data_IF_432339101756
#
_entry.id   IF_432339101756
#
_cell.length_a   1.000
_cell.length_b   1.000
_cell.length_c   1.000
_cell.angle_alpha   90.00
_cell.angle_beta   90.00
_cell.angle_gamma   90.00
#
_symmetry.space_group_name_H-M   'P 1'
#
loop_
_entity.id
_entity.type
_entity.pdbx_description
1 polymer ?
#
# COMPACT_ATOMS: atom_id res chain seq x y z
N UNK A 1 56.23 21.46 -15.13
CA UNK A 1 55.68 22.02 -16.38
C UNK A 1 55.19 20.22 -16.39
N UNK A 2 53.37 20.85 -16.56
CA UNK A 2 52.57 21.43 -16.86
C UNK A 2 51.55 21.69 -15.83
N UNK A 3 51.20 22.89 -14.81
CA UNK A 3 50.15 23.27 -14.07
C UNK A 3 48.44 23.43 -14.82
N UNK A 4 48.00 22.27 -14.43
CA UNK A 4 46.12 22.68 -14.52
C UNK A 4 45.39 23.03 -13.78
N UNK A 5 45.11 24.19 -14.28
CA UNK A 5 44.37 25.12 -12.73
C UNK A 5 42.83 24.15 -12.68
N UNK A 6 42.56 24.64 -11.18
CA UNK A 6 41.06 24.63 -10.84
C UNK A 6 40.50 25.69 -10.62
N UNK A 7 39.00 26.01 -11.94
CA UNK A 7 38.49 26.66 -12.24
C UNK A 7 37.01 26.78 -10.93
N UNK A 8 37.15 27.04 -10.11
CA UNK A 8 35.66 27.32 -9.40
C UNK A 8 34.73 28.06 -10.09
N UNK A 9 33.80 27.18 -10.24
CA UNK A 9 32.02 27.98 -11.19
C UNK A 9 31.34 26.59 -10.47
N UNK A 10 30.87 27.10 -9.34
CA UNK A 10 29.44 26.03 -8.10
C UNK A 10 27.92 27.15 -9.44
N UNK A 11 27.24 26.97 -10.00
CA UNK A 11 26.15 27.11 -10.38
C UNK A 11 25.16 27.31 -8.73
N UNK A 12 25.12 28.30 -8.44
CA UNK A 12 23.71 28.76 -7.32
C UNK A 12 22.25 28.15 -7.98
N UNK A 13 21.97 27.72 -6.69
CA UNK A 13 20.17 27.22 -6.76
C UNK A 13 19.39 27.55 -7.74
N UNK A 14 19.15 25.68 -8.01
CA UNK A 14 17.88 25.41 -9.09
C UNK A 14 16.49 25.72 -7.92
N UNK A 15 16.15 26.43 -8.30
CA UNK A 15 14.60 26.98 -7.55
C UNK A 15 14.15 26.49 -8.74
N UNK A 16 13.24 25.48 -8.58
CA UNK A 16 11.97 24.93 -8.88
C UNK A 16 10.56 25.66 -8.86
N UNK A 17 10.98 26.82 -9.83
CA UNK A 17 8.91 27.15 -9.79
C UNK A 17 8.76 26.92 -11.70
N UNK A 18 7.87 26.11 -11.48
CA UNK A 18 6.79 25.69 -12.59
C UNK A 18 5.59 25.34 -12.57
N UNK A 19 4.88 26.28 -12.35
CA UNK A 19 3.49 25.82 -12.49
C UNK A 19 3.40 25.34 -13.73
N UNK A 20 3.08 24.82 -14.02
CA UNK A 20 2.44 23.56 -15.36
C UNK A 20 0.79 23.52 -15.22
N UNK A 21 0.03 24.45 -15.13
CA UNK A 21 -1.44 24.25 -15.34
C UNK A 21 -1.71 25.02 -16.61
N UNK A 22 -2.31 24.40 -17.71
CA UNK A 22 -3.01 24.79 -19.00
C UNK A 22 -4.52 24.53 -18.69
N UNK A 23 -5.39 25.03 -18.61
CA UNK A 23 -6.60 24.82 -18.82
C UNK A 23 -7.17 24.34 -20.01
N UNK A 24 -7.34 22.98 -20.61
CA UNK A 24 -7.88 22.78 -21.87
C UNK A 24 -9.18 22.93 -22.15
N UNK A 25 -9.95 23.43 -22.21
CA UNK A 25 -11.86 23.61 -22.48
C UNK A 25 -11.76 22.48 -23.55
N UNK A 26 -12.03 20.99 -23.71
CA UNK A 26 -12.59 20.90 -24.76
C UNK A 26 -13.64 19.48 -24.21
N UNK A 27 -14.78 20.31 -24.90
CA UNK A 27 -16.20 19.82 -24.63
C UNK A 27 -16.50 18.17 -25.37
N UNK A 28 -15.96 17.17 -24.73
CA UNK A 28 -16.73 16.12 -24.71
C UNK A 28 -17.86 15.15 -24.24
N UNK A 29 -19.25 15.35 -24.13
CA UNK A 29 -20.57 14.62 -23.40
C UNK A 29 -20.07 13.72 -24.09
N UNK A 30 -19.89 12.59 -22.78
CA UNK A 30 -20.17 11.14 -23.24
C UNK A 30 -21.83 10.89 -23.55
N UNK A 31 -22.41 10.38 -24.45
CA UNK A 31 -23.86 9.86 -24.61
C UNK A 31 -24.28 9.13 -23.02
N UNK A 32 -25.40 10.48 -22.67
CA UNK A 32 -26.54 9.90 -22.30
C UNK A 32 -26.93 8.56 -22.40
N UNK A 33 -26.57 7.27 -22.13
CA UNK A 33 -27.47 6.38 -22.11
C UNK A 33 -28.43 6.48 -21.68
N UNK A 34 -29.85 6.39 -22.47
CA UNK A 34 -31.08 6.68 -21.93
C UNK A 34 -31.77 5.78 -21.11
N UNK A 35 -31.31 5.33 -19.85
CA UNK A 35 -31.97 4.99 -19.01
C UNK A 35 -33.55 5.34 -18.55
N UNK A 36 -34.10 4.50 -19.14
CA UNK A 36 -35.83 4.80 -19.37
C UNK A 36 -36.21 4.53 -17.70
N UNK A 37 -36.25 5.93 -17.13
CA UNK A 37 -37.30 5.49 -15.73
C UNK A 37 -38.26 4.98 -15.12
N UNK A 38 -37.82 3.36 -15.51
CA UNK A 38 -39.03 2.94 -15.49
C UNK A 38 -39.11 2.94 -13.58
N UNK A 39 -40.25 3.56 -12.78
CA UNK A 39 -40.32 3.76 -11.69
C UNK A 39 -40.66 2.17 -11.03
N UNK A 40 -39.19 1.74 -10.64
CA UNK A 40 -39.81 -0.02 -10.27
C UNK A 40 -40.62 0.75 -8.80
N UNK A 41 -41.66 -0.06 -8.60
CA UNK A 41 -42.87 0.05 -7.51
C UNK A 41 -42.05 -0.19 -6.94
N UNK A 42 -41.47 0.17 -5.21
CA UNK A 42 -41.03 -0.60 -4.45
C UNK A 42 -41.58 -1.22 -3.49
N UNK A 43 -41.64 -3.04 -3.90
CA UNK A 43 -42.40 -3.34 -2.73
C UNK A 43 -40.26 -4.07 -2.36
N UNK A 44 -39.91 -3.52 -1.57
CA UNK A 44 -38.88 -4.13 -1.06
C UNK A 44 -39.19 -4.56 0.68
N UNK A 45 -38.62 -5.62 1.34
CA UNK A 45 -38.61 -5.85 2.39
C UNK A 45 -37.20 -5.60 2.90
N UNK A 46 -37.36 -5.41 4.35
CA UNK A 46 -36.05 -4.22 4.35
C UNK A 46 -34.72 -5.37 4.49
N UNK A 47 -33.86 -4.44 3.40
CA UNK A 47 -33.18 -5.07 3.49
C UNK A 47 -32.41 -5.67 4.69
N UNK A 48 -31.35 -6.57 4.99
CA UNK A 48 -30.80 -6.65 5.82
C UNK A 48 -29.35 -6.78 5.61
N UNK A 49 -28.96 -5.43 5.99
CA UNK A 49 -27.29 -4.75 6.02
C UNK A 49 -26.71 -4.98 6.96
N UNK A 50 -25.66 -4.95 7.09
CA UNK A 50 -24.25 -5.42 7.69
C UNK A 50 -24.80 -4.42 9.26
N UNK A 51 -24.07 -4.58 10.20
CA UNK A 51 -24.21 -3.87 11.56
C UNK A 51 -23.31 -2.54 11.51
N UNK A 52 -23.70 -1.46 11.69
CA UNK A 52 -22.70 -0.01 12.05
C UNK A 52 -22.96 0.88 12.84
N UNK A 53 -22.09 2.30 12.72
CA UNK A 53 -22.52 2.87 13.81
C UNK A 53 -23.42 3.85 12.92
N UNK A 54 -24.31 4.40 14.49
CA UNK A 54 -25.37 5.45 13.86
C UNK A 54 -25.12 6.47 12.80
N UNK A 55 -26.01 6.78 12.08
CA UNK A 55 -26.40 7.39 10.59
C UNK A 55 -26.01 9.08 11.45
N UNK A 56 -25.79 10.43 10.60
CA UNK A 56 -26.28 11.40 10.75
C UNK A 56 -27.21 11.47 9.51
N UNK A 57 -28.29 12.43 9.75
CA UNK A 57 -29.07 12.75 7.92
C UNK A 57 -27.98 13.61 7.56
N UNK A 58 -28.23 13.11 5.97
CA UNK A 58 -27.53 13.86 4.70
C UNK A 58 -26.07 13.46 5.16
N UNK A 59 -25.35 13.24 6.14
CA UNK A 59 -23.75 13.20 5.84
C UNK A 59 -23.68 12.02 6.18
N UNK A 60 -24.44 11.08 6.90
CA UNK A 60 -24.20 9.36 6.82
C UNK A 60 -22.60 9.39 7.84
N UNK A 61 -22.06 8.38 8.29
CA UNK A 61 -20.83 8.26 8.69
C UNK A 61 -19.54 9.42 8.66
N UNK A 62 -19.76 10.04 7.90
CA UNK A 62 -18.52 10.99 7.38
C UNK A 62 -17.88 11.71 8.22
N UNK A 63 -18.52 12.07 9.21
CA UNK A 63 -18.15 12.73 10.42
C UNK A 63 -17.77 12.08 11.42
N UNK A 64 -16.98 10.22 11.26
CA UNK A 64 -16.84 9.26 12.06
C UNK A 64 -14.87 9.23 11.18
N UNK A 65 -15.25 9.90 10.36
CA UNK A 65 -13.68 9.70 9.15
C UNK A 65 -13.01 10.98 9.39
N UNK A 66 -13.29 11.85 10.01
CA UNK A 66 -13.02 13.27 9.63
C UNK A 66 -11.55 13.14 11.15
N UNK A 67 -10.28 13.52 10.25
CA UNK A 67 -9.43 14.17 11.29
C UNK A 67 -8.37 13.12 11.83
N UNK A 68 -8.75 11.49 11.52
CA UNK A 68 -8.04 10.53 11.68
C UNK A 68 -7.83 9.83 10.41
N UNK A 69 -6.74 8.96 10.46
CA UNK A 69 -6.23 8.17 9.37
C UNK A 69 -7.22 6.74 8.58
N UNK A 70 -8.15 6.74 7.98
CA UNK A 70 -9.05 6.08 7.40
C UNK A 70 -9.34 4.72 7.71
N UNK A 71 -7.59 4.06 7.02
CA UNK A 71 -7.73 2.44 7.89
C UNK A 71 -7.62 2.39 9.65
N UNK A 72 -6.77 3.11 10.14
CA UNK A 72 -6.93 3.40 11.33
C UNK A 72 -8.68 3.86 12.07
N UNK A 73 -9.20 4.72 11.83
CA UNK A 73 -10.73 4.55 11.87
C UNK A 73 -11.61 3.63 11.70
N UNK A 74 -11.56 2.90 10.35
CA UNK A 74 -11.95 1.93 10.39
C UNK A 74 -11.85 0.77 11.05
N UNK A 75 -10.48 0.26 11.66
CA UNK A 75 -10.21 -0.71 12.63
C UNK A 75 -10.88 -0.38 13.89
N UNK A 76 -10.50 1.06 14.25
CA UNK A 76 -11.26 1.04 15.60
C UNK A 76 -13.06 0.95 15.62
N UNK A 77 -13.82 1.39 14.06
CA UNK A 77 -14.93 0.48 14.34
C UNK A 77 -15.34 -0.47 14.11
N UNK A 78 -14.83 -1.19 13.53
CA UNK A 78 -14.33 -2.72 13.10
C UNK A 78 -14.60 -3.58 14.92
N UNK A 79 -13.68 -3.24 15.74
CA UNK A 79 -13.48 -3.62 16.93
C UNK A 79 -14.41 -3.46 17.94
N UNK A 80 -15.82 -2.14 17.35
CA UNK A 80 -16.74 -2.26 17.95
C UNK A 80 -18.16 -3.04 17.80
N UNK A 81 -18.15 -2.61 16.34
CA UNK A 81 -19.30 -3.44 15.43
C UNK A 81 -18.97 -4.49 14.57
N UNK A 82 -17.83 -5.20 14.92
CA UNK A 82 -17.64 -6.62 14.38
C UNK A 82 -16.58 -6.49 13.05
N UNK A 83 -16.61 -7.52 12.37
CA UNK A 83 -15.63 -7.59 11.34
C UNK A 83 -16.08 -7.53 10.30
N UNK A 84 -17.51 -7.20 9.42
CA UNK A 84 -18.02 -6.88 8.57
C UNK A 84 -19.10 -5.58 9.06
N UNK A 85 -18.95 -4.68 8.79
CA UNK A 85 -19.65 -3.01 8.94
C UNK A 85 -20.05 -2.48 7.78
N UNK A 86 -20.97 -1.81 7.88
CA UNK A 86 -22.24 -1.16 7.04
C UNK A 86 -21.65 0.67 7.73
N UNK A 87 -21.34 1.27 6.47
CA UNK A 87 -20.68 2.65 6.47
C UNK A 87 -21.64 3.73 5.44
N UNK A 88 -22.11 4.57 5.51
CA UNK A 88 -22.94 5.48 4.56
C UNK A 88 -22.27 6.60 4.99
N UNK A 89 -21.46 7.55 3.51
CA UNK A 89 -21.42 8.55 3.04
C UNK A 89 -21.62 9.42 2.52
N UNK A 90 -22.46 10.59 2.61
CA UNK A 90 -23.64 10.80 1.85
C UNK A 90 -24.85 10.47 1.18
N UNK A 91 -24.78 9.65 0.08
CA UNK A 91 -25.36 8.77 -0.83
C UNK A 91 -24.71 7.28 -0.99
N UNK A 92 -23.22 7.12 -0.56
CA UNK A 92 -22.53 5.92 -1.19
C UNK A 92 -22.79 4.93 0.20
N UNK A 93 -22.82 3.92 0.01
CA UNK A 93 -22.52 2.82 0.73
C UNK A 93 -21.20 2.16 0.91
N UNK A 94 -20.95 1.79 1.86
CA UNK A 94 -19.60 1.43 2.02
C UNK A 94 -19.63 0.13 3.06
N UNK A 95 -19.44 -0.69 2.31
CA UNK A 95 -19.09 -2.01 3.65
C UNK A 95 -17.79 -2.58 3.27
N UNK A 96 -17.05 -2.56 5.12
CA UNK A 96 -15.80 -2.99 5.69
C UNK A 96 -15.71 -4.16 5.99
N UNK A 97 -14.49 -4.72 5.00
CA UNK A 97 -13.64 -6.21 6.00
C UNK A 97 -12.81 -5.67 6.30
N UNK A 98 -12.73 -6.36 7.42
CA UNK A 98 -11.45 -6.66 8.65
C UNK A 98 -11.45 -7.80 9.07
N UNK A 99 -11.84 -8.97 8.60
CA UNK A 99 -11.48 -10.46 8.92
C UNK A 99 -10.52 -10.93 7.72
N UNK A 100 -9.67 -11.94 7.61
CA UNK A 100 -9.23 -13.08 6.72
C UNK A 100 -10.85 -13.58 6.40
N UNK A 101 -11.59 -14.27 6.57
CA UNK A 101 -12.59 -15.06 6.10
C UNK A 101 -13.58 -14.68 5.06
N UNK A 102 -13.75 -13.22 5.61
CA UNK A 102 -14.80 -12.45 4.98
C UNK A 102 -14.14 -11.69 4.16
N UNK A 103 -12.72 -11.76 3.54
CA UNK A 103 -11.82 -10.96 2.80
C UNK A 103 -11.47 -12.22 1.83
N UNK A 104 -11.80 -13.25 2.23
CA UNK A 104 -11.57 -14.17 1.55
C UNK A 104 -12.84 -14.94 0.53
N UNK A 105 -14.19 -14.52 1.31
CA UNK A 105 -15.77 -14.71 1.04
C UNK A 105 -15.54 -13.86 -0.44
N UNK A 106 -15.25 -12.35 -0.37
CA UNK A 106 -15.24 -11.31 -1.00
C UNK A 106 -14.70 -11.17 -2.21
N UNK A 107 -13.06 -11.54 -1.83
CA UNK A 107 -11.78 -12.06 -2.72
C UNK A 107 -11.94 -13.05 -3.67
N UNK A 108 -12.20 -13.95 -2.97
CA UNK A 108 -11.77 -15.31 -4.00
C UNK A 108 -13.20 -15.95 -4.12
N UNK A 109 -14.07 -15.92 -3.33
CA UNK A 109 -15.36 -16.88 -3.54
C UNK A 109 -16.30 -16.29 -4.18
N UNK A 110 -16.39 -14.96 -3.98
CA UNK A 110 -17.01 -14.04 -4.97
C UNK A 110 -16.47 -13.00 -6.12
N UNK A 111 -15.15 -13.39 -6.28
CA UNK A 111 -14.24 -12.51 -6.95
C UNK A 111 -14.90 -11.86 -8.32
N UNK A 112 -16.17 -12.32 -8.99
CA UNK A 112 -16.21 -11.89 -10.29
C UNK A 112 -17.45 -10.79 -9.82
N UNK A 113 -18.27 -10.97 -8.83
CA UNK A 113 -18.88 -9.82 -7.94
C UNK A 113 -18.38 -8.31 -7.66
N UNK A 114 -16.94 -8.49 -6.95
CA UNK A 114 -15.96 -7.84 -6.56
C UNK A 114 -15.19 -7.30 -7.17
N UNK A 115 -15.17 -7.82 -8.67
CA UNK A 115 -14.03 -7.72 -9.32
C UNK A 115 -13.67 -6.00 -10.05
N UNK A 116 -15.13 -5.21 -9.88
CA UNK A 116 -14.94 -4.04 -10.61
C UNK A 116 -14.24 -3.05 -9.11
N UNK A 117 -13.56 -2.10 -9.72
CA UNK A 117 -13.67 -0.98 -8.58
C UNK A 117 -14.29 0.31 -9.78
N UNK A 118 -14.67 0.89 -8.20
CA UNK A 118 -15.89 2.02 -8.20
C UNK A 118 -14.83 3.16 -8.56
N UNK A 119 -15.81 4.18 -9.64
CA UNK A 119 -15.02 5.14 -10.07
C UNK A 119 -15.45 6.16 -9.16
N UNK A 120 -14.75 6.48 -8.36
CA UNK A 120 -13.82 7.69 -7.33
C UNK A 120 -13.66 8.47 -8.19
N UNK A 121 -14.08 10.06 -7.92
CA UNK A 121 -13.36 11.51 -8.21
C UNK A 121 -11.96 10.77 -8.56
N UNK A 122 -11.44 10.26 -7.54
CA UNK A 122 -9.97 10.43 -7.47
C UNK A 122 -9.67 9.16 -8.33
N UNK A 123 -10.45 7.59 -8.15
CA UNK A 123 -9.97 6.81 -9.76
C UNK A 123 -10.26 7.53 -11.02
N UNK A 124 -11.36 8.88 -11.28
CA UNK A 124 -11.69 9.17 -12.37
C UNK A 124 -10.21 10.57 -12.73
N UNK A 125 -9.42 10.75 -11.66
CA UNK A 125 -8.25 11.39 -11.50
C UNK A 125 -6.97 10.41 -11.41
N UNK A 126 -7.42 9.31 -10.95
CA UNK A 126 -6.00 8.38 -11.62
C UNK A 126 -6.26 7.52 -12.49
N UNK A 127 -7.49 7.21 -12.85
CA UNK A 127 -8.02 6.06 -13.69
C UNK A 127 -8.16 7.14 -15.13
N UNK A 128 -8.17 8.67 -15.00
CA UNK A 128 -8.90 9.21 -16.42
C UNK A 128 -9.71 8.75 -17.25
N UNK A 129 -10.83 8.91 -16.77
CA UNK A 129 -12.28 8.28 -17.78
C UNK A 129 -12.05 6.98 -18.69
N UNK A 130 -11.33 5.86 -17.95
CA UNK A 130 -11.06 4.76 -18.75
C UNK A 130 -9.52 4.55 -19.38
N UNK A 131 -8.73 5.41 -19.27
CA UNK A 131 -7.27 5.20 -19.65
C UNK A 131 -6.88 4.40 -18.68
N UNK A 132 -7.22 3.33 -17.90
CA UNK A 132 -6.01 2.74 -16.76
C UNK A 132 -4.72 2.30 -17.79
N UNK A 133 -4.19 1.79 -16.64
CA UNK A 133 -3.12 0.58 -17.08
C UNK A 133 -3.06 -0.22 -17.68
N UNK A 134 -4.49 -0.77 -17.89
CA UNK A 134 -4.80 -2.07 -18.73
C UNK A 134 -5.56 -1.52 -20.12
N UNK A 135 -6.04 -0.45 -20.21
CA UNK A 135 -7.03 -0.35 -21.68
C UNK A 135 -6.63 0.75 -22.16
N UNK A 136 -5.07 2.07 -21.61
CA UNK A 136 -5.05 3.24 -22.15
C UNK A 136 -4.01 2.81 -23.34
N UNK A 137 -4.26 3.55 -24.69
CA UNK A 137 -2.91 3.18 -25.58
C UNK A 137 -1.69 3.25 -25.51
N UNK A 138 -1.10 2.57 -25.67
CA UNK A 138 0.48 2.95 -25.40
C UNK A 138 1.25 4.45 -25.52
N UNK A 139 1.58 4.88 -24.42
CA UNK A 139 1.94 6.25 -25.44
C UNK A 139 2.63 6.75 -23.68
N UNK A 140 2.88 8.12 -23.49
CA UNK A 140 3.46 9.04 -22.28
C UNK A 140 2.53 8.68 -20.87
N UNK A 141 1.22 8.71 -21.27
CA UNK A 141 0.22 8.52 -19.76
C UNK A 141 0.52 7.49 -19.62
N UNK A 142 0.35 6.26 -20.09
CA UNK A 142 0.11 4.93 -19.43
C UNK A 142 1.70 4.69 -18.79
N UNK A 143 2.91 5.24 -19.68
CA UNK A 143 3.88 4.76 -19.13
C UNK A 143 4.33 5.78 -17.91
N UNK A 144 3.55 6.75 -17.54
CA UNK A 144 3.60 7.95 -16.05
C UNK A 144 2.82 7.09 -15.02
N UNK A 145 0.92 6.43 -15.45
CA UNK A 145 0.18 5.30 -14.44
C UNK A 145 1.27 4.60 -13.89
N UNK A 146 1.76 3.46 -15.05
CA UNK A 146 2.56 2.59 -14.62
C UNK A 146 3.78 2.94 -13.48
N UNK A 147 5.14 4.32 -14.29
CA UNK A 147 5.73 4.74 -13.34
C UNK A 147 5.24 4.50 -11.97
N UNK A 148 4.06 5.40 -11.81
CA UNK A 148 3.60 6.09 -10.63
C UNK A 148 3.26 4.93 -9.32
N UNK A 149 2.57 3.89 -10.03
CA UNK A 149 1.75 2.90 -9.19
C UNK A 149 3.01 2.24 -9.12
N UNK A 150 4.15 1.53 -9.81
CA UNK A 150 5.36 0.94 -9.29
C UNK A 150 6.28 1.21 -8.75
N UNK A 151 6.46 2.93 -8.65
CA UNK A 151 7.88 3.68 -8.05
C UNK A 151 7.17 3.69 -6.72
N UNK A 152 6.05 4.61 -6.14
CA UNK A 152 5.70 5.34 -5.21
C UNK A 152 5.40 4.46 -4.30
N UNK A 153 4.63 3.14 -4.50
CA UNK A 153 4.82 1.97 -3.45
C UNK A 153 5.90 1.15 -3.25
N UNK A 154 6.34 1.04 -3.95
CA UNK A 154 8.17 0.42 -3.50
C UNK A 154 8.69 1.29 -2.88
N UNK A 155 8.71 2.54 -3.16
CA UNK A 155 9.66 3.36 -2.24
C UNK A 155 8.94 3.41 -1.17
N UNK A 156 7.77 3.83 -0.97
CA UNK A 156 7.04 3.60 0.25
C UNK A 156 7.47 2.55 1.27
N UNK A 157 7.98 1.25 0.69
CA UNK A 157 7.79 0.08 1.39
C UNK A 157 9.71 -0.11 1.68
N UNK A 158 10.48 0.67 0.86
CA UNK A 158 11.77 0.65 1.09
C UNK A 158 11.78 1.45 2.25
N UNK A 159 11.29 2.88 2.37
CA UNK A 159 11.47 3.83 3.67
C UNK A 159 10.73 3.20 4.87
N UNK A 160 10.02 2.79 4.86
CA UNK A 160 9.22 2.07 6.06
C UNK A 160 9.97 0.51 6.34
N UNK A 161 10.79 -0.21 5.48
CA UNK A 161 11.65 -1.40 6.06
C UNK A 161 12.87 -0.72 6.57
N UNK A 162 13.66 0.62 5.89
CA UNK A 162 14.89 1.43 6.42
C UNK A 162 14.68 2.03 7.72
N UNK A 163 13.35 2.39 7.77
CA UNK A 163 12.41 2.92 9.45
C UNK A 163 12.58 1.72 10.50
N UNK A 164 12.40 0.62 10.16
CA UNK A 164 11.66 -0.64 11.10
C UNK A 164 13.16 -0.94 11.40
N UNK A 165 14.13 -1.18 10.63
CA UNK A 165 15.45 -1.60 11.12
C UNK A 165 16.17 -0.72 11.91
N UNK A 166 16.46 0.96 11.26
CA UNK A 166 16.66 1.41 12.04
C UNK A 166 16.14 2.15 13.46
N UNK A 167 14.86 1.80 13.50
CA UNK A 167 14.29 1.50 15.01
C UNK A 167 14.82 0.01 16.06
N UNK A 168 15.36 -0.89 15.57
CA UNK A 168 15.53 -2.33 15.83
C UNK A 168 16.98 -2.09 15.37
N UNK A 169 18.26 -2.04 15.84
CA UNK A 169 19.22 -2.11 15.60
C UNK A 169 20.06 -3.60 15.29
N UNK A 170 19.13 -4.65 16.04
CA UNK A 170 19.33 -5.71 16.11
C UNK A 170 18.76 -6.49 14.75
N UNK A 171 17.85 -6.56 14.51
CA UNK A 171 17.55 -6.33 12.91
C UNK A 171 18.27 -5.88 11.64
N UNK A 172 18.74 -4.48 11.90
CA UNK A 172 19.61 -3.89 10.84
C UNK A 172 21.17 -4.50 11.04
N UNK A 173 21.51 -4.75 12.23
CA UNK A 173 22.92 -5.74 12.06
C UNK A 173 22.72 -6.77 11.60
N UNK A 174 21.50 -7.93 11.81
CA UNK A 174 21.61 -9.09 11.28
C UNK A 174 21.06 -9.30 9.95
N UNK A 175 20.45 -7.88 9.21
CA UNK A 175 20.12 -8.14 7.41
C UNK A 175 20.88 -7.94 6.86
N UNK A 176 22.05 -6.61 8.01
CA UNK A 176 23.34 -6.31 7.14
C UNK A 176 24.32 -7.40 6.95
N UNK A 177 24.72 -8.11 7.98
CA UNK A 177 25.32 -8.86 8.17
C UNK A 177 24.75 -10.40 6.78
N UNK A 178 24.47 -10.77 7.34
CA UNK A 178 23.21 -12.12 5.57
C UNK A 178 23.54 -10.96 4.29
N UNK A 179 23.38 -10.02 3.94
CA UNK A 179 23.41 -9.27 2.93
C UNK A 179 25.37 -9.32 2.32
N UNK A 180 25.62 -9.05 3.32
CA UNK A 180 27.21 -9.07 3.24
C UNK A 180 27.50 -10.00 3.10
N UNK A 181 27.87 -11.18 3.90
CA UNK A 181 27.95 -12.82 3.68
C UNK A 181 27.56 -13.27 2.39
N UNK A 182 26.34 -12.96 1.88
CA UNK A 182 25.47 -13.04 0.63
C UNK A 182 26.52 -12.91 -0.60
N UNK A 183 26.73 -11.52 -0.40
CA UNK A 183 27.51 -10.56 -1.76
C UNK A 183 28.94 -10.40 -1.63
N UNK A 184 29.84 -10.83 -0.85
CA UNK A 184 30.86 -10.64 -0.10
C UNK A 184 32.03 -10.93 -1.38
N UNK A 185 31.26 -12.27 -2.01
CA UNK A 185 32.71 -13.25 -2.88
C UNK A 185 32.07 -12.63 -3.87
N UNK A 186 31.07 -11.57 -4.47
CA UNK A 186 30.79 -11.03 -5.76
C UNK A 186 31.27 -9.74 -5.97
N UNK A 187 31.52 -9.19 -5.10
CA UNK A 187 31.83 -7.66 -4.91
C UNK A 187 31.18 -6.40 -5.24
N UNK A 188 29.20 -7.20 -5.15
CA UNK A 188 28.49 -6.21 -5.53
C UNK A 188 27.16 -6.99 -5.40
N UNK A 189 26.00 -6.49 -4.98
CA UNK A 189 24.83 -7.12 -5.16
C UNK A 189 24.37 -6.65 -6.85
N UNK A 190 23.61 -8.26 -7.12
CA UNK A 190 22.85 -8.21 -8.15
C UNK A 190 21.89 -8.88 -8.27
N UNK A 191 21.23 -9.21 -9.26
CA UNK A 191 19.93 -9.95 -9.39
C UNK A 191 19.66 -11.21 -9.29
N UNK A 192 21.16 -11.27 -9.97
CA UNK A 192 21.03 -13.52 -9.55
C UNK A 192 20.77 -13.73 -8.36
N UNK A 193 21.45 -12.97 -7.06
CA UNK A 193 21.97 -13.16 -5.69
C UNK A 193 21.08 -12.80 -4.91
N UNK A 194 19.64 -11.85 -5.42
CA UNK A 194 19.09 -11.04 -4.36
C UNK A 194 17.65 -12.21 -3.89
N UNK A 195 17.93 -13.35 -4.45
CA UNK A 195 16.75 -14.53 -4.16
C UNK A 195 17.80 -15.18 -2.50
N UNK A 196 18.32 -15.13 -2.58
CA UNK A 196 18.92 -15.55 -1.26
C UNK A 196 19.17 -15.06 0.40
N UNK A 197 19.25 -13.87 0.31
CA UNK A 197 19.24 -13.12 1.75
C UNK A 197 17.98 -13.37 2.37
N UNK A 198 17.88 -14.64 3.18
CA UNK A 198 16.04 -15.15 3.71
C UNK A 198 15.49 -13.80 4.28
N UNK A 199 16.50 -13.71 5.55
CA UNK A 199 16.24 -12.86 6.22
C UNK A 199 15.44 -10.96 5.79
N UNK A 200 16.38 -10.88 5.12
CA UNK A 200 16.12 -9.65 4.76
C UNK A 200 14.86 -9.86 4.01
N UNK A 201 14.35 -11.03 3.02
CA UNK A 201 13.19 -10.93 2.30
C UNK A 201 11.76 -11.25 3.75
N UNK A 202 12.68 -11.97 4.82
CA UNK A 202 11.56 -11.69 5.87
C UNK A 202 11.32 -10.16 6.84
N UNK A 203 12.33 -9.37 6.76
CA UNK A 203 12.08 -8.04 6.88
C UNK A 203 10.97 -6.95 6.25
N UNK A 204 11.21 -7.85 4.75
CA UNK A 204 10.85 -6.83 4.02
C UNK A 204 8.68 -7.27 4.27
N UNK A 205 8.85 -8.35 3.97
CA UNK A 205 7.41 -9.19 4.67
C UNK A 205 7.10 -8.71 5.91
N UNK A 206 7.61 -8.85 6.73
CA UNK A 206 7.02 -8.09 8.28
C UNK A 206 6.87 -6.73 7.82
N UNK A 207 7.60 -5.79 7.01
CA UNK A 207 7.07 -4.61 6.84
C UNK A 207 5.91 -4.20 6.09
N UNK A 208 5.65 -5.05 4.69
CA UNK A 208 4.60 -5.77 4.52
C UNK A 208 2.79 -5.62 5.34
N UNK A 209 3.74 -6.32 6.02
CA UNK A 209 2.31 -6.63 7.56
C UNK A 209 2.32 -5.44 8.06
N UNK A 210 2.85 -4.49 8.39
CA UNK A 210 2.90 -3.35 9.68
C UNK A 210 2.48 -2.27 8.77
N UNK A 211 3.35 -1.93 7.25
CA UNK A 211 3.36 -0.60 6.54
C UNK A 211 2.84 -0.99 4.93
N UNK A 212 1.41 -1.45 5.14
CA UNK A 212 1.09 -2.13 3.68
C UNK A 212 0.88 -0.95 3.04
N UNK A 213 1.74 -0.55 1.91
CA UNK A 213 1.47 0.77 0.94
C UNK A 213 0.51 1.39 0.53
N UNK A 214 -1.05 0.17 0.21
CA UNK A 214 -1.74 0.43 0.39
C UNK A 214 -3.17 -0.48 1.34
N UNK A 215 -3.78 0.47 2.87
CA UNK A 215 -4.19 -0.24 3.68
C UNK A 215 -5.53 -1.14 3.46
N UNK A 216 -6.01 0.19 2.49
CA UNK A 216 -7.32 -0.78 2.23
C UNK A 216 -7.69 -1.18 0.57
N UNK A 217 -8.04 -2.13 0.92
CA UNK A 217 -8.29 -2.79 -1.11
C UNK A 217 -9.63 -2.94 -1.51
N UNK A 218 -9.81 -1.67 -2.35
CA UNK A 218 -10.53 -0.86 -2.78
C UNK A 218 -11.62 -1.72 -4.01
N UNK A 219 -12.90 -2.59 -3.81
CA UNK A 219 -13.77 -3.17 -4.61
C UNK A 219 -15.43 -2.64 -4.86
N UNK A 220 -15.95 -2.88 -5.92
CA UNK A 220 -17.34 -2.14 -5.78
C UNK A 220 -18.06 -3.49 -6.21
N UNK A 221 -19.21 -4.10 -5.65
CA UNK A 221 -20.32 -4.89 -5.48
C UNK A 221 -21.01 -4.31 -6.56
N UNK A 222 -20.81 -5.51 -7.90
CA UNK A 222 -21.62 -5.54 -9.33
C UNK A 222 -23.44 -6.28 -9.44
N UNK A 223 -23.62 -6.49 -8.57
CA UNK A 223 -25.02 -7.12 -8.60
C UNK A 223 -25.07 -7.21 -6.98
N UNK A 224 -26.25 -7.30 -6.44
CA UNK A 224 -26.68 -7.45 -5.44
C UNK A 224 -26.37 -9.30 -5.11
N UNK A 225 -25.79 -9.13 -3.61
CA UNK A 225 -25.03 -10.21 -3.30
C UNK A 225 -25.48 -10.71 -1.53
N UNK A 226 -25.14 -11.62 -0.78
CA UNK A 226 -24.70 -12.04 0.19
C UNK A 226 -23.43 -12.26 0.43
N UNK A 227 -23.06 -11.68 1.59
CA UNK A 227 -21.35 -11.54 2.27
C UNK A 227 -22.10 -11.96 3.89
N UNK A 228 -21.63 -12.84 4.13
CA UNK A 228 -21.92 -13.44 5.79
C UNK A 228 -23.51 -13.54 6.16
N UNK A 229 -24.53 -14.12 5.49
CA UNK A 229 -26.05 -13.60 5.24
C UNK A 229 -26.03 -12.38 5.64
N UNK A 230 -25.48 -10.90 5.33
CA UNK A 230 -26.24 -9.34 5.13
C UNK A 230 -25.61 -9.62 3.46
N UNK A 231 -26.98 -8.90 2.96
CA UNK A 231 -27.59 -8.23 2.18
C UNK A 231 -26.40 -7.00 1.74
N UNK A 232 -25.79 -7.18 0.14
CA UNK A 232 -24.85 -6.08 -0.05
C UNK A 232 -25.87 -5.91 -1.58
N UNK A 233 -25.70 -4.03 -1.16
CA UNK A 233 -26.33 -3.43 -2.45
C UNK A 233 -25.47 -2.86 -3.59
N UNK A 234 -25.61 -3.36 -4.79
CA UNK A 234 -25.37 -3.19 -5.81
C UNK A 234 -24.65 -1.78 -5.50
N UNK A 235 -23.58 -1.25 -6.45
CA UNK A 235 -22.45 -0.11 -6.67
C UNK A 235 -22.37 0.09 -5.24
N UNK A 236 -22.54 -0.65 -3.65
CA UNK A 236 -21.57 -0.54 -2.62
C UNK A 236 -19.98 -1.03 -3.17
N UNK A 237 -19.55 -0.07 -2.20
CA UNK A 237 -17.82 -0.04 -2.20
C UNK A 237 -17.82 -1.04 -1.21
N UNK A 238 -16.35 -1.21 -1.42
CA UNK A 238 -16.21 -2.49 -0.68
C UNK A 238 -14.63 -2.39 0.00
N UNK A 239 -14.49 -2.18 1.04
CA UNK A 239 -13.41 -1.95 2.15
C UNK A 239 -12.52 -2.67 2.47
N UNK A 240 -11.77 -3.84 1.82
CA UNK A 240 -10.69 -4.63 2.87
C UNK A 240 -9.71 -4.17 3.14
N UNK A 241 -9.68 -4.23 4.64
CA UNK A 241 -8.73 -3.58 5.53
C UNK A 241 -7.60 -4.16 5.86
N UNK A 242 -6.97 -4.20 5.06
CA UNK A 242 -5.63 -5.59 4.96
C UNK A 242 -4.63 -5.00 6.14
N UNK A 243 -4.42 -3.56 6.12
CA UNK A 243 -3.92 -3.06 7.62
C UNK A 243 -4.66 -3.59 8.92
N UNK A 244 -5.60 -3.90 9.11
CA UNK A 244 -5.94 -4.29 10.05
C UNK A 244 -6.21 -5.67 9.89
N UNK A 245 -6.34 -6.32 8.83
CA UNK A 245 -5.89 -7.94 8.99
C UNK A 245 -4.41 -8.65 8.94
N UNK A 246 -3.30 -7.42 9.04
CA UNK A 246 -2.33 -8.07 9.65
C UNK A 246 -1.92 -7.37 10.30
N UNK A 247 -2.69 -6.94 11.26
CA UNK A 247 -2.52 -6.68 12.97
C UNK A 247 -3.72 -8.00 13.75
N UNK A 248 -4.38 -8.55 13.62
CA UNK A 248 -5.37 -8.88 14.38
C UNK A 248 -4.65 -9.96 15.39
N UNK A 249 -4.91 -10.05 16.25
CA UNK A 249 -4.01 -10.87 17.27
C UNK A 249 -4.19 -12.39 17.43
N UNK A 250 -5.70 -12.29 16.49
CA UNK A 250 -6.12 -13.74 16.29
C UNK A 250 -5.75 -14.73 15.51
N UNK A 251 -4.52 -13.97 14.31
CA UNK A 251 -3.47 -14.74 13.99
C UNK A 251 -2.39 -14.34 13.81
N UNK A 252 -1.83 -13.40 14.60
CA UNK A 252 -0.40 -12.96 14.75
C UNK A 252 -0.40 -12.79 15.87
N UNK A 253 0.87 -13.29 16.76
CA UNK A 253 1.36 -13.37 17.68
C UNK A 253 1.66 -12.31 17.93
N UNK A 254 1.48 -11.24 18.60
CA UNK A 254 2.78 -9.64 19.08
C UNK A 254 2.44 -9.08 17.86
N UNK A 255 1.05 -9.42 17.19
CA UNK A 255 0.42 -8.52 16.22
C UNK A 255 1.01 -6.84 15.72
N UNK A 256 1.88 -6.05 16.86
CA UNK A 256 2.14 -4.82 16.61
C UNK A 256 3.50 -4.74 16.80
N UNK A 257 4.04 -5.65 17.05
CA UNK A 257 5.27 -5.82 16.83
C UNK A 257 6.10 -6.32 15.91
N UNK A 258 7.21 -5.64 15.38
CA UNK A 258 8.00 -6.16 14.26
C UNK A 258 8.81 -6.90 14.29
N UNK A 259 8.69 -8.26 14.07
CA UNK A 259 9.35 -9.47 14.20
C UNK A 259 9.30 -10.16 12.97
N UNK A 260 10.65 -9.49 11.90
CA UNK A 260 10.56 -10.26 10.79
C UNK A 260 10.54 -11.77 10.82
N UNK A 261 11.41 -12.49 11.71
CA UNK A 261 11.34 -14.20 12.21
C UNK A 261 10.61 -15.19 12.37
N UNK A 262 9.17 -14.37 12.44
CA UNK A 262 7.90 -15.25 11.83
C UNK A 262 8.00 -15.65 10.69
N UNK A 263 8.42 -14.75 9.52
CA UNK A 263 8.43 -15.42 8.15
C UNK A 263 9.74 -16.33 7.51
N UNK A 264 10.53 -16.56 8.71
CA UNK A 264 11.52 -17.39 7.97
C UNK A 264 11.42 -18.87 7.29
N UNK A 265 10.57 -19.26 8.17
CA UNK A 265 9.97 -20.82 8.25
C UNK A 265 8.15 -21.13 7.45
N UNK A 266 8.31 -19.56 7.48
CA UNK A 266 6.57 -19.73 7.17
C UNK A 266 6.24 -20.23 5.61
N UNK A 267 5.29 -20.91 5.48
CA UNK A 267 4.78 -20.69 4.01
C UNK A 267 3.89 -19.80 3.37
N UNK A 268 3.52 -18.68 3.67
CA UNK A 268 2.85 -17.58 3.63
C UNK A 268 3.82 -16.84 2.21
N UNK A 269 2.99 -16.88 1.47
CA UNK A 269 3.54 -16.23 0.00
C UNK A 269 2.98 -14.81 -0.15
N UNK A 270 2.81 -14.09 -1.17
CA UNK A 270 2.72 -12.91 -1.72
C UNK A 270 1.68 -13.21 -2.59
N UNK A 271 0.88 -14.21 -3.40
CA UNK A 271 -0.03 -14.68 -4.33
C UNK A 271 -0.78 -14.43 -3.59
N UNK A 272 -1.85 -13.62 -2.61
CA UNK A 272 -3.03 -13.36 -2.31
C UNK A 272 -3.54 -14.88 -1.69
N UNK A 273 -2.98 -16.20 -1.61
CA UNK A 273 -3.49 -17.64 -1.53
C UNK A 273 -3.87 -17.77 0.50
N UNK A 274 -3.11 -16.73 1.07
CA UNK A 274 -3.33 -16.73 2.40
C UNK A 274 -4.29 -15.64 2.87
N UNK A 275 -4.97 -15.53 3.32
CA UNK A 275 -6.06 -14.53 3.56
C UNK A 275 -5.77 -13.40 5.29
N UNK A 276 -4.71 -13.95 5.46
CA UNK A 276 -3.95 -13.20 6.94
C UNK A 276 -3.23 -12.14 6.35
N UNK A 277 -2.74 -12.38 5.17
CA UNK A 277 -1.42 -11.94 4.82
C UNK A 277 -1.66 -11.72 3.00
N UNK A 278 -2.41 -9.74 3.19
CA UNK A 278 -2.51 -9.75 1.37
C UNK A 278 -2.05 -8.13 1.06
N UNK A 279 -0.91 -7.94 1.71
CA UNK A 279 -0.34 -6.66 1.20
C UNK A 279 -0.66 -6.11 -0.43
N UNK A 280 -0.45 -7.10 -0.99
CA UNK A 280 -0.88 -7.00 -2.48
C UNK A 280 -2.47 -7.17 -3.28
N UNK A 281 -3.45 -7.32 -2.17
CA UNK A 281 -4.40 -7.90 -2.36
C UNK A 281 -4.80 -9.67 -2.70
N UNK A 282 -5.89 -9.51 -3.40
CA UNK A 282 -6.36 -10.97 -3.12
C UNK A 282 -6.86 -11.02 -4.98
N UNK A 283 -7.61 -12.43 -5.34
CA UNK A 283 -8.47 -12.41 -6.33
C UNK A 283 -8.01 -12.09 -8.04
N UNK A 284 -9.00 -11.58 -8.48
CA UNK A 284 -9.02 -11.56 -10.04
C UNK A 284 -8.23 -9.97 -10.45
N UNK A 285 -8.15 -9.17 -9.18
CA UNK A 285 -7.83 -7.82 -9.31
C UNK A 285 -6.61 -7.76 -7.99
N UNK A 286 -6.09 -8.94 -7.97
CA UNK A 286 -4.91 -9.14 -7.25
C UNK A 286 -3.56 -8.07 -8.00
N UNK A 287 -2.47 -7.48 -7.25
CA UNK A 287 -1.45 -6.27 -7.99
C UNK A 287 -0.36 -7.21 -9.25
N UNK A 288 -0.79 -6.70 -10.23
CA UNK A 288 -0.25 -7.33 -11.35
C UNK A 288 1.18 -6.91 -10.95
N UNK A 289 1.94 -6.01 -10.28
CA UNK A 289 2.90 -5.49 -10.49
C UNK A 289 3.72 -6.14 -9.10
N UNK A 290 3.68 -7.09 -8.70
CA UNK A 290 4.07 -8.02 -7.91
C UNK A 290 5.69 -8.49 -7.96
N UNK A 291 6.03 -8.61 -9.28
CA UNK A 291 7.51 -8.98 -9.07
C UNK A 291 8.10 -7.84 -9.88
N UNK A 292 7.83 -7.03 -10.21
CA UNK A 292 8.43 -5.64 -10.03
C UNK A 292 9.09 -4.80 -9.00
N UNK A 293 7.62 -4.63 -7.94
CA UNK A 293 7.38 -4.20 -6.26
C UNK A 293 8.74 -4.61 -6.23
N UNK A 294 8.84 -5.98 -6.15
CA UNK A 294 9.72 -7.01 -4.82
C UNK A 294 11.28 -6.55 -5.75
N UNK A 295 11.65 -6.97 -7.17
CA UNK A 295 12.83 -6.22 -7.31
C UNK A 295 13.38 -4.76 -6.91
N UNK A 296 12.17 -3.68 -7.48
CA UNK A 296 12.38 -2.78 -6.53
C UNK A 296 12.34 -2.06 -5.45
N UNK A 297 12.06 -3.27 -4.56
CA UNK A 297 12.69 -3.17 -3.34
C UNK A 297 13.36 -3.87 -2.17
N UNK A 298 13.54 -5.30 -3.10
CA UNK A 298 14.87 -6.06 -2.50
C UNK A 298 15.98 -5.51 -3.03
N UNK A 299 15.96 -5.27 -4.33
CA UNK A 299 17.57 -4.84 -4.89
C UNK A 299 17.80 -3.53 -4.02
N UNK A 300 16.87 -2.49 -3.94
CA UNK A 300 17.42 -0.97 -3.36
C UNK A 300 18.01 -1.42 -1.97
N UNK A 301 17.46 -2.01 -1.17
CA UNK A 301 17.58 -2.12 0.19
C UNK A 301 18.93 -3.17 0.38
N UNK A 302 18.98 -4.14 -0.50
CA UNK A 302 20.29 -4.70 -0.39
C UNK A 302 21.55 -4.19 -0.70
N UNK A 303 21.52 -3.11 -1.83
CA UNK A 303 22.53 -2.25 -2.61
C UNK A 303 22.78 -1.30 -1.00
N UNK A 304 21.68 -1.02 -0.38
CA UNK A 304 22.23 0.03 1.20
C UNK A 304 23.00 -0.60 2.45
N UNK A 305 22.26 -1.88 2.43
CA UNK A 305 22.87 -2.78 3.32
C UNK A 305 24.25 -3.07 3.23
N UNK A 306 24.96 -3.36 1.68
CA UNK A 306 26.09 -4.03 1.90
C UNK A 306 26.79 -2.77 1.68
N UNK A 307 26.40 -1.62 0.87
CA UNK A 307 27.65 -0.49 1.20
C UNK A 307 27.64 0.22 2.04
N UNK A 308 26.67 0.83 2.98
CA UNK A 308 26.74 1.44 4.19
C UNK A 308 25.98 0.82 5.28
N UNK A 309 26.62 1.43 6.21
CA UNK A 309 26.52 1.15 7.60
C UNK A 309 25.78 2.20 7.98
N UNK A 310 24.85 2.30 8.73
CA UNK A 310 23.59 3.50 9.04
C UNK A 310 23.69 4.19 10.72
N UNK A 311 23.46 5.13 10.93
CA UNK A 311 23.31 5.75 11.75
C UNK A 311 21.91 7.19 11.96
N UNK A 312 21.06 7.57 12.92
CA UNK A 312 20.06 7.78 13.36
C UNK A 312 20.95 9.70 13.38
N UNK A 313 20.64 11.04 12.88
CA UNK A 313 21.17 11.94 12.90
C UNK A 313 21.08 12.62 14.43
N UNK A 314 21.89 13.68 15.17
CA UNK A 314 21.95 13.97 15.99
C UNK A 314 22.32 12.76 17.20
N UNK A 315 23.11 12.18 17.30
CA UNK A 315 22.79 11.32 18.16
C UNK A 315 21.31 10.55 18.76
N UNK A 316 20.18 11.06 17.75
CA UNK A 316 18.63 10.22 18.55
C UNK A 316 19.36 8.76 18.71
N UNK A 317 18.36 8.54 19.19
CA UNK A 317 18.37 6.77 19.62
C UNK A 317 17.04 6.20 19.21
N UNK A 318 17.43 5.21 19.16
CA UNK A 318 16.45 4.10 18.15
C UNK A 318 14.56 4.45 18.36
N UNK A 319 14.63 4.30 19.55
CA UNK A 319 13.05 4.51 20.08
C UNK A 319 12.41 5.91 19.87
N UNK A 320 13.62 7.44 20.05
CA UNK A 320 12.90 8.68 19.33
C UNK A 320 12.77 8.46 17.97
N UNK A 321 12.69 7.25 16.96
CA UNK A 321 12.34 7.78 15.90
C UNK A 321 10.76 7.41 15.64
N UNK A 322 10.27 8.84 15.22
CA UNK A 322 8.93 8.84 14.49
C UNK A 322 8.65 7.83 13.67
N UNK A 323 7.48 7.05 13.98
CA UNK A 323 6.98 6.04 13.20
C UNK A 323 5.61 6.30 12.80
N UNK A 324 5.08 7.35 12.94
CA UNK A 324 3.31 8.36 12.85
C UNK A 324 3.57 8.08 11.26
N UNK A 325 2.31 8.07 10.63
CA UNK A 325 2.13 7.73 9.53
C UNK A 325 1.28 9.44 8.86
N UNK A 326 1.31 9.91 7.46
CA UNK A 326 0.60 10.52 7.15
C UNK A 326 -0.81 10.52 6.72
N UNK A 327 -1.50 11.25 7.14
CA UNK A 327 -3.16 11.57 6.32
C UNK A 327 -3.09 11.40 4.87
N UNK A 328 -3.53 10.24 4.64
CA UNK A 328 -3.68 9.76 3.34
C UNK A 328 -4.25 8.31 2.76
N UNK A 329 -3.94 8.08 1.17
CA UNK A 329 -4.28 6.73 0.92
C UNK A 329 -3.63 5.68 1.04
N UNK A 330 -2.26 6.28 0.94
CA UNK A 330 -1.03 5.04 1.35
C UNK A 330 -0.57 5.54 2.77
N UNK A 331 0.21 4.41 2.74
CA UNK A 331 0.81 4.63 4.42
C UNK A 331 2.04 5.28 4.48
N UNK A 332 2.27 6.76 3.98
CA UNK A 332 3.71 7.55 4.05
C UNK A 332 4.10 7.32 5.41
N UNK A 333 5.59 7.63 5.70
CA UNK A 333 5.34 8.25 7.09
C UNK A 333 4.98 9.66 7.15
N UNK A 334 4.51 9.94 8.47
CA UNK A 334 4.19 11.23 8.69
C UNK A 334 5.86 12.65 8.13
N UNK A 335 6.41 12.50 8.44
CA UNK A 335 8.33 12.96 8.43
C UNK A 335 9.12 11.97 7.55
N UNK A 336 9.97 12.95 7.11
CA UNK A 336 10.54 12.44 5.78
C UNK A 336 11.70 11.43 7.21
N UNK A 337 11.92 9.99 6.50
CA UNK A 337 13.57 9.62 7.06
C UNK A 337 14.70 10.24 6.58
N UNK A 338 15.41 11.07 7.93
CA UNK A 338 16.59 11.07 7.77
C UNK A 338 17.38 10.16 8.64
N UNK A 339 18.65 9.68 7.83
CA UNK A 339 19.85 8.80 8.09
C UNK A 339 20.78 9.13 7.53
N UNK A 340 21.82 9.08 8.38
CA UNK A 340 23.21 9.33 7.97
C UNK A 340 24.22 7.91 7.55
N UNK A 341 24.47 7.74 6.22
CA UNK A 341 24.79 6.73 5.29
C UNK A 341 26.65 6.92 6.26
N UNK A 342 27.35 5.68 6.36
CA UNK A 342 28.37 5.52 6.54
C UNK A 342 29.27 4.16 5.63
N UNK A 343 29.92 4.72 4.38
CA UNK A 343 30.24 3.94 3.75
C UNK A 343 31.28 2.99 3.99
N UNK A 344 30.46 1.64 3.52
CA UNK A 344 31.69 0.45 4.14
C UNK A 344 32.51 -0.22 2.73
N UNK A 345 33.44 -0.52 3.30
CA UNK A 345 34.35 -0.93 2.24
C UNK A 345 34.60 -2.45 2.58
N UNK A 346 34.32 -3.36 1.22
CA UNK A 346 34.55 -4.99 1.76
C UNK A 346 35.65 -4.81 0.89
N UNK A 347 36.47 -6.05 1.92
CA UNK A 347 37.77 -6.33 1.65
C UNK A 347 37.87 -6.71 0.22
N UNK A 348 39.30 -6.00 -0.63
CA UNK A 348 39.24 -6.82 -2.34
C UNK A 348 39.57 -8.44 -2.45
N UNK A 349 38.46 -8.57 -3.10
CA UNK A 349 38.49 -10.22 -3.65
C UNK A 349 39.75 -10.40 -4.27
N UNK A 350 40.45 -11.38 -3.53
CA UNK A 350 41.93 -11.69 -3.97
C UNK A 350 41.39 -12.89 -5.49
#
# INVERSE_FOLDING_TARGET
MRQGRWNSQLPREMRLEGSFFQPFEKNFVCPAAGAEVQRLKSENPALRLPPGPRKLPLIGNMHQLVGSLPHHSLTNLAKKHGSLIHLKTGAVSNIVISSPELAKEALKTNDIIFASRSCLLVSKIMSYDSTNIVFSPYGNYWRQDMFSAGSETSLITVEWTLAEMLKNTRIMEKATNEVRQVFDGRGNVDEAGIHEPKFLKAVIKETLRLHPAVPLILRECRNNCKLNGYDIPIKSKVLVNAGAIGRDPNYWNDAETFYPERFLESSIDLKGTDFKYIPFGAGRRICPGISFALSNIELPIAQLLYHFDWKLPHGMKPEELDMTEALGLSIRRRHELFAIPIPYHPLPVN
#
